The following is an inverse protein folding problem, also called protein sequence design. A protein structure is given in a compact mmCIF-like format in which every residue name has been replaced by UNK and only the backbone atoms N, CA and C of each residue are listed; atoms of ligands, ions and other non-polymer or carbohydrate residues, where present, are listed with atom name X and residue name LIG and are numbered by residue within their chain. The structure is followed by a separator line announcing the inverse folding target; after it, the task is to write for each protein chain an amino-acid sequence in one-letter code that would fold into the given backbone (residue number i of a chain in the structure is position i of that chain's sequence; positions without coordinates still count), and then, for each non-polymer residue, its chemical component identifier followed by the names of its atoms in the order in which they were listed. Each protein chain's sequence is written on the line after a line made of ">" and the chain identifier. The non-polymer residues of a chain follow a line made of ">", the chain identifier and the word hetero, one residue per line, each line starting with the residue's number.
data_IF_107910195202
#
_entry.id   IF_107910195202
#
_cell.length_a   1.000
_cell.length_b   1.000
_cell.length_c   1.000
_cell.angle_alpha   90.00
_cell.angle_beta   90.00
_cell.angle_gamma   90.00
#
_symmetry.space_group_name_H-M   'P 1'
#
loop_
_entity.id
_entity.type
_entity.pdbx_description
1 polymer ?
#
# COMPACT_ATOMS: atom_id res chain seq x y z
N UNK A 1 14.05 4.67 -15.03
CA UNK A 1 12.49 4.99 -16.06
C UNK A 1 11.99 5.94 -14.76
N UNK A 2 11.61 7.33 -15.78
CA UNK A 2 11.59 8.92 -15.33
C UNK A 2 10.07 8.51 -14.53
N UNK A 3 8.87 7.87 -15.52
CA UNK A 3 7.35 7.65 -14.98
C UNK A 3 7.21 7.03 -14.26
N UNK A 4 8.09 5.71 -13.98
CA UNK A 4 7.63 4.54 -13.10
C UNK A 4 8.21 5.48 -11.51
N UNK A 5 9.36 5.99 -11.51
CA UNK A 5 9.85 6.16 -10.49
C UNK A 5 9.24 7.48 -10.15
N UNK A 6 8.72 8.12 -11.04
CA UNK A 6 7.84 9.58 -10.48
C UNK A 6 6.00 8.24 -9.62
N UNK A 7 5.59 7.90 -10.43
CA UNK A 7 4.26 7.30 -9.87
C UNK A 7 4.66 6.75 -8.54
N UNK A 8 6.07 6.14 -8.52
CA UNK A 8 6.25 5.07 -6.79
C UNK A 8 6.29 6.04 -5.62
N UNK A 9 7.08 7.43 -6.01
CA UNK A 9 7.01 8.56 -5.45
C UNK A 9 5.53 8.81 -4.66
N UNK A 10 4.58 9.36 -5.96
CA UNK A 10 3.38 9.69 -5.78
C UNK A 10 2.58 8.62 -5.41
N UNK A 11 2.67 6.90 -5.27
CA UNK A 11 2.46 5.76 -4.76
C UNK A 11 2.56 5.66 -3.11
N UNK A 12 3.77 6.57 -2.45
CA UNK A 12 3.96 6.35 -1.03
C UNK A 12 3.70 8.04 -0.78
N UNK A 13 3.65 9.33 -1.47
CA UNK A 13 2.78 10.58 -1.12
C UNK A 13 1.16 10.13 -0.73
N UNK A 14 0.91 9.65 -1.68
CA UNK A 14 -0.91 9.06 -1.71
C UNK A 14 -1.29 8.73 -0.52
N UNK A 15 -0.41 7.18 -0.16
CA UNK A 15 -0.45 6.36 0.81
C UNK A 15 0.05 7.00 2.31
N UNK A 16 0.45 8.07 2.67
CA UNK A 16 1.07 8.68 3.54
C UNK A 16 0.05 9.75 3.90
N UNK A 17 -0.37 10.74 2.63
CA UNK A 17 -1.68 11.66 2.74
C UNK A 17 -3.52 11.19 3.23
N UNK A 18 -3.62 9.85 3.33
CA UNK A 18 -4.77 9.08 3.28
C UNK A 18 -4.76 9.01 4.74
N UNK A 19 -6.14 9.80 5.03
CA UNK A 19 -6.67 9.61 6.09
C UNK A 19 -8.27 8.89 6.00
N UNK A 20 -8.09 7.62 6.41
CA UNK A 20 -9.28 6.71 6.20
C UNK A 20 -10.10 6.56 7.76
N UNK A 21 -10.31 7.55 8.51
CA UNK A 21 -10.86 8.05 9.70
C UNK A 21 -12.28 8.29 9.60
N UNK A 22 -12.48 8.50 8.43
CA UNK A 22 -13.90 9.26 8.05
C UNK A 22 -14.97 8.42 6.85
N UNK A 23 -15.87 7.72 6.80
CA UNK A 23 -16.67 7.32 6.07
C UNK A 23 -17.25 8.47 4.89
N UNK A 24 -17.07 8.13 3.80
CA UNK A 24 -17.57 8.99 2.96
C UNK A 24 -18.37 8.03 1.42
N UNK A 25 -18.92 8.60 0.74
CA UNK A 25 -19.24 7.62 -0.45
C UNK A 25 -18.14 7.24 -1.66
N UNK A 26 -16.82 7.45 -2.18
CA UNK A 26 -15.67 6.99 -1.95
C UNK A 26 -14.92 6.03 -1.43
N UNK A 27 -15.17 5.54 0.15
CA UNK A 27 -14.10 5.13 1.34
C UNK A 27 -13.81 3.82 1.03
N UNK A 28 -14.76 2.93 0.45
CA UNK A 28 -14.28 1.40 -0.23
C UNK A 28 -13.27 1.76 -1.74
N UNK A 29 -13.27 2.49 -2.67
CA UNK A 29 -12.45 2.51 -3.59
C UNK A 29 -11.52 3.17 -3.24
N UNK A 30 -11.13 4.14 -2.27
CA UNK A 30 -9.75 4.67 -1.40
C UNK A 30 -9.27 3.46 -0.94
N UNK A 31 -9.80 2.57 0.20
CA UNK A 31 -9.46 1.76 1.02
C UNK A 31 -8.69 0.63 -0.20
N UNK A 32 -9.21 0.41 -1.72
CA UNK A 32 -8.74 -0.63 -3.04
C UNK A 32 -7.69 0.21 -3.50
N UNK A 33 -7.80 1.75 -3.79
CA UNK A 33 -6.90 2.42 -4.52
C UNK A 33 -5.36 2.37 -3.26
N UNK A 34 -5.48 2.60 -1.89
CA UNK A 34 -4.28 2.76 -0.85
C UNK A 34 -3.73 0.95 -1.19
N UNK A 35 -4.68 -0.42 -1.55
CA UNK A 35 -3.93 -1.44 -1.44
C UNK A 35 -3.68 -2.00 -2.93
N UNK A 36 -3.48 -0.75 -4.32
CA UNK A 36 -3.08 -1.03 -5.33
C UNK A 36 -1.78 -0.43 -5.33
N UNK A 37 -2.14 0.66 -4.64
CA UNK A 37 -0.38 1.71 -4.47
C UNK A 37 0.49 1.22 -3.73
N UNK A 38 0.21 0.08 -2.06
CA UNK A 38 1.07 -0.78 -1.62
C UNK A 38 1.66 -1.91 -2.14
N UNK A 39 1.05 -2.42 -3.19
CA UNK A 39 1.26 -3.62 -4.37
C UNK A 39 2.87 -3.05 -4.74
N UNK A 40 2.08 -1.96 -5.44
CA UNK A 40 2.88 -1.20 -6.43
C UNK A 40 4.33 -1.34 -5.96
N UNK A 41 4.50 -0.39 -5.00
CA UNK A 41 5.60 -0.10 -3.83
C UNK A 41 6.54 -1.58 -3.55
N UNK A 42 5.52 -2.43 -2.73
CA UNK A 42 6.32 -3.88 -2.70
C UNK A 42 6.39 -4.65 -3.89
N UNK A 43 6.12 -4.66 -4.87
CA UNK A 43 7.03 -4.49 -6.37
C UNK A 43 8.23 -3.91 -6.45
N UNK A 44 7.93 -2.81 -6.69
CA UNK A 44 8.88 -1.92 -6.35
C UNK A 44 10.40 -2.53 -5.81
N UNK A 45 10.29 -2.60 -4.27
CA UNK A 45 10.82 -3.42 -3.69
C UNK A 45 11.69 -4.54 -4.22
N UNK A 46 10.64 -5.32 -4.16
CA UNK A 46 10.78 -6.91 -4.56
C UNK A 46 11.61 -7.47 -5.99
N UNK A 47 11.30 -5.88 -6.64
CA UNK A 47 12.01 -6.13 -8.21
C UNK A 47 13.83 -5.62 -8.04
N UNK A 48 14.23 -5.12 -6.92
CA UNK A 48 15.45 -4.54 -7.21
C UNK A 48 15.83 -3.40 -8.07
N UNK A 49 14.58 -3.77 -9.43
CA UNK A 49 14.80 -2.67 -10.30
C UNK A 49 14.94 -1.07 -10.38
N UNK A 50 14.69 -0.66 -9.07
CA UNK A 50 14.75 1.05 -8.82
C UNK A 50 15.67 1.20 -8.28
N UNK A 51 16.54 2.32 -8.42
CA UNK A 51 17.26 2.89 -8.09
C UNK A 51 17.29 3.44 -6.82
N UNK A 52 16.03 3.99 -6.29
CA UNK A 52 16.30 4.33 -5.28
C UNK A 52 14.62 3.67 -4.61
N UNK A 53 14.20 3.54 -3.57
CA UNK A 53 12.78 3.37 -2.94
C UNK A 53 12.61 4.73 -2.24
N UNK A 54 11.82 5.08 -2.10
CA UNK A 54 11.16 6.02 -1.63
C UNK A 54 11.42 6.34 0.26
N UNK A 55 12.23 6.55 0.83
CA UNK A 55 12.57 6.07 2.34
C UNK A 55 11.13 5.91 3.45
N UNK A 56 10.26 6.44 3.08
CA UNK A 56 8.68 6.09 4.06
C UNK A 56 8.28 4.79 3.32
N UNK A 57 8.35 4.45 2.45
CA UNK A 57 7.69 3.25 1.75
C UNK A 57 7.00 2.39 2.67
N UNK A 58 7.94 2.07 3.71
CA UNK A 58 7.10 1.15 4.98
C UNK A 58 6.14 1.59 5.56
N UNK A 59 5.98 2.44 6.06
CA UNK A 59 4.97 3.44 6.85
C UNK A 59 4.11 3.38 6.01
N UNK A 60 3.82 3.99 4.58
CA UNK A 60 3.21 4.16 3.67
C UNK A 60 2.33 2.54 3.19
N UNK A 61 2.82 1.41 3.28
CA UNK A 61 2.49 0.33 2.77
C UNK A 61 1.36 0.60 4.76
N UNK A 62 1.77 0.57 5.58
CA UNK A 62 1.37 0.29 6.90
C UNK A 62 0.24 1.55 7.11
N UNK A 63 0.32 2.38 6.53
CA UNK A 63 -1.31 3.01 6.86
C UNK A 63 -1.57 2.39 5.30
N UNK A 64 -1.37 1.51 4.30
CA UNK A 64 -2.60 0.89 3.18
C UNK A 64 -3.62 -0.42 3.84
N UNK A 65 -2.64 -0.87 4.80
CA UNK A 65 -3.07 -2.10 6.03
C UNK A 65 -3.79 -1.55 6.71
N UNK A 66 -3.86 -0.82 7.87
CA UNK A 66 -4.81 0.28 8.63
C UNK A 66 -6.10 0.37 7.77
N UNK A 67 -5.77 0.85 6.48
CA UNK A 67 -7.04 1.66 5.96
C UNK A 67 -7.82 0.07 5.28
N UNK A 68 -7.59 -1.10 5.04
CA UNK A 68 -8.06 -1.95 5.01
C UNK A 68 -8.47 -2.59 5.88
N UNK A 69 -8.07 -2.96 7.17
CA UNK A 69 -8.54 -3.26 8.88
C UNK A 69 -9.75 -2.27 8.86
N UNK A 70 -9.49 -1.15 8.94
CA UNK A 70 -10.59 -0.30 9.18
C UNK A 70 -11.73 -0.51 8.65
N UNK A 71 -11.98 -0.77 7.34
CA UNK A 71 -13.14 -1.07 6.78
C UNK A 71 -13.67 -2.67 6.46
N UNK A 72 -12.53 -3.55 6.70
CA UNK A 72 -13.09 -4.58 6.29
C UNK A 72 -13.91 -5.64 6.67
N UNK A 73 -14.75 -5.18 8.04
CA UNK A 73 -15.88 -5.18 8.61
C UNK A 73 -17.54 -4.67 7.70
N UNK A 74 -17.30 -3.63 7.05
CA UNK A 74 -18.01 -3.28 5.94
C UNK A 74 -18.10 -3.40 5.01
N UNK A 75 -17.15 -4.25 4.26
CA UNK A 75 -16.76 -4.44 2.91
C UNK A 75 -15.91 -5.87 2.96
N UNK A 76 -15.86 -7.09 2.90
CA UNK A 76 -16.05 -8.29 3.07
C UNK A 76 -14.51 -8.56 2.06
N UNK A 77 -14.35 -8.30 0.98
CA UNK A 77 -13.38 -7.75 0.14
C UNK A 77 -11.81 -7.24 0.46
N UNK A 78 -12.09 -6.52 1.65
CA UNK A 78 -11.21 -5.80 1.73
C UNK A 78 -10.74 -6.78 2.88
N UNK A 79 -10.94 -7.76 3.81
CA UNK A 79 -10.28 -8.09 4.75
C UNK A 79 -9.60 -9.56 3.78
N UNK A 80 -9.71 -9.94 2.95
CA UNK A 80 -9.09 -10.62 1.83
C UNK A 80 -7.57 -9.74 1.52
N UNK A 81 -7.84 -8.75 1.46
CA UNK A 81 -6.71 -8.28 0.61
C UNK A 81 -6.09 -7.74 1.89
N UNK A 82 -6.28 -7.57 2.91
CA UNK A 82 -5.46 -7.32 4.14
C UNK A 82 -4.29 -8.33 4.57
N UNK A 83 -5.16 -9.17 4.25
CA UNK A 83 -4.20 -10.76 4.46
C UNK A 83 -3.50 -11.09 3.82
N UNK A 84 -3.88 -11.04 2.35
CA UNK A 84 -2.70 -10.82 1.55
C UNK A 84 -1.89 -9.78 0.87
N UNK A 85 -1.65 -8.63 1.52
CA UNK A 85 -0.78 -7.85 1.90
C UNK A 85 -0.06 -8.15 2.54
N UNK A 86 -0.19 -8.55 3.77
CA UNK A 86 0.14 -8.81 5.38
C UNK A 86 1.30 -9.79 5.33
N UNK A 87 0.58 -10.92 3.81
CA UNK A 87 1.31 -12.23 3.97
C UNK A 87 2.47 -11.70 3.14
N UNK A 88 2.51 -10.31 1.71
CA UNK A 88 3.22 -10.09 1.24
C UNK A 88 4.19 -8.64 1.70
N UNK A 89 3.62 -8.32 2.68
CA UNK A 89 5.04 -7.54 3.34
C UNK A 89 5.97 -8.37 4.36
N UNK A 90 5.37 -9.88 4.76
CA UNK A 90 6.48 -10.30 5.55
C UNK A 90 7.30 -11.19 4.30
N UNK A 91 6.90 -11.57 3.17
CA UNK A 91 8.09 -11.79 2.43
C UNK A 91 8.80 -10.98 1.84
N UNK A 92 8.61 -9.31 1.51
CA UNK A 92 9.52 -8.76 1.13
C UNK A 92 10.24 -8.36 2.02
N UNK A 93 9.65 -8.30 3.56
CA UNK A 93 10.94 -7.54 4.71
C UNK A 93 11.11 -8.71 4.91
N UNK A 94 11.26 -9.92 4.94
CA UNK A 94 11.78 -11.19 5.37
C UNK A 94 12.97 -11.63 4.59
N UNK A 95 12.82 -11.42 3.28
CA UNK A 95 13.56 -11.57 1.74
C UNK A 95 15.06 -10.78 2.00
N UNK A 96 14.73 -9.61 2.61
CA UNK A 96 15.74 -8.64 2.80
C UNK A 96 16.53 -8.40 4.16
N UNK A 97 16.64 -9.99 4.52
CA UNK A 97 17.38 -10.59 5.98
C UNK A 97 18.59 -11.57 5.80
#
# INVERSE_FOLDING_TARGET
>A
MPLAEKCLELSVELLLDANPHHRHHGTWFMARAAMTRALLVLAAVKSGRFRRVPERWKQAVDTATWALQRWYGEAPDLRRAASVLEDLVGQVIGAGG
#
